data_IF_199687040118
#
_entry.id   IF_199687040118
#
_cell.length_a   1.000
_cell.length_b   1.000
_cell.length_c   1.000
_cell.angle_alpha   90.00
_cell.angle_beta   90.00
_cell.angle_gamma   90.00
#
_symmetry.space_group_name_H-M   'P 1'
#
loop_
_entity.id
_entity.type
_entity.pdbx_description
1 polymer ?
#
# COMPACT_ATOMS: atom_id res chain seq x y z
N UNK A 1 -17.10 -12.84 -30.81
CA UNK A 1 -16.48 -11.28 -30.86
C UNK A 1 -14.81 -11.62 -30.55
N UNK A 2 -14.33 -10.68 -31.45
CA UNK A 2 -12.88 -10.99 -31.65
C UNK A 2 -12.34 -10.26 -30.35
N UNK A 3 -12.65 -9.21 -30.08
CA UNK A 3 -12.32 -8.90 -28.38
C UNK A 3 -12.08 -9.60 -27.55
N UNK A 4 -13.07 -10.32 -27.49
CA UNK A 4 -12.96 -11.80 -26.39
C UNK A 4 -11.75 -12.94 -26.72
N UNK A 5 -11.01 -13.08 -27.58
CA UNK A 5 -9.70 -13.62 -27.68
C UNK A 5 -8.65 -13.02 -27.29
N UNK A 6 -8.71 -11.43 -27.25
CA UNK A 6 -7.95 -10.98 -26.64
C UNK A 6 -7.64 -10.94 -25.01
N UNK A 7 -8.52 -11.19 -24.25
CA UNK A 7 -8.68 -11.13 -22.75
C UNK A 7 -8.34 -12.44 -22.10
N UNK A 8 -7.47 -12.23 -21.32
CA UNK A 8 -6.73 -13.99 -20.62
C UNK A 8 -7.77 -14.82 -20.10
N UNK A 9 -7.52 -16.08 -19.89
CA UNK A 9 -8.06 -17.16 -19.91
C UNK A 9 -8.90 -16.59 -18.18
N UNK A 10 -7.68 -15.93 -17.07
CA UNK A 10 -7.85 -16.04 -15.67
C UNK A 10 -9.47 -14.76 -15.69
N UNK A 11 -8.99 -13.93 -16.52
CA UNK A 11 -10.51 -12.68 -16.60
C UNK A 11 -11.18 -13.07 -16.97
N UNK A 12 -11.64 -13.90 -17.78
CA UNK A 12 -12.57 -13.93 -19.27
C UNK A 12 -13.56 -14.95 -17.73
N UNK A 13 -12.90 -15.88 -17.48
CA UNK A 13 -13.96 -16.54 -16.45
C UNK A 13 -14.59 -15.56 -15.00
N UNK A 14 -14.63 -14.35 -15.18
CA UNK A 14 -14.95 -13.94 -14.34
C UNK A 14 -15.95 -12.64 -14.58
N UNK A 15 -16.16 -12.24 -16.04
CA UNK A 15 -16.95 -11.41 -16.56
C UNK A 15 -18.01 -11.95 -17.17
N UNK A 16 -19.07 -12.04 -17.04
CA UNK A 16 -20.30 -12.09 -17.68
C UNK A 16 -20.35 -11.83 -19.34
N UNK A 17 -20.45 -13.02 -19.91
CA UNK A 17 -20.15 -13.08 -21.45
C UNK A 17 -21.39 -12.10 -21.96
N UNK A 18 -21.22 -11.04 -22.97
CA UNK A 18 -21.85 -10.05 -23.47
C UNK A 18 -21.82 -10.83 -25.43
N UNK A 19 -22.72 -10.57 -25.93
CA UNK A 19 -22.56 -9.96 -27.33
C UNK A 19 -22.61 -8.55 -27.80
N UNK A 20 -22.77 -7.26 -27.05
CA UNK A 20 -22.50 -6.10 -27.45
C UNK A 20 -21.07 -5.84 -27.15
N UNK A 21 -20.37 -5.38 -27.83
CA UNK A 21 -19.14 -4.84 -27.44
C UNK A 21 -19.16 -3.78 -26.29
N UNK A 22 -20.29 -3.26 -26.18
CA UNK A 22 -20.04 -1.97 -25.76
C UNK A 22 -20.60 -2.52 -23.83
N UNK A 23 -21.49 -3.46 -23.82
CA UNK A 23 -22.04 -4.07 -22.84
C UNK A 23 -20.42 -4.78 -22.58
N UNK A 24 -19.94 -5.41 -22.68
CA UNK A 24 -19.04 -6.36 -22.50
C UNK A 24 -17.43 -5.38 -21.81
N UNK A 25 -17.10 -4.13 -22.41
CA UNK A 25 -16.15 -3.03 -21.89
C UNK A 25 -16.79 -2.34 -20.35
N UNK A 26 -18.18 -2.59 -20.67
CA UNK A 26 -18.89 -1.59 -19.49
C UNK A 26 -18.47 -2.73 -18.19
N UNK A 27 -19.08 -3.87 -18.34
CA UNK A 27 -18.89 -5.23 -17.35
C UNK A 27 -17.06 -4.93 -16.72
N UNK A 28 -16.48 -5.15 -18.09
CA UNK A 28 -14.89 -5.78 -17.53
C UNK A 28 -14.52 -3.70 -16.69
N UNK A 29 -14.97 -2.81 -17.54
CA UNK A 29 -14.89 -1.70 -16.57
C UNK A 29 -15.13 -1.61 -14.93
N UNK A 30 -16.56 -1.60 -15.07
CA UNK A 30 -17.29 -2.12 -13.62
C UNK A 30 -16.45 -3.01 -12.88
N UNK A 31 -16.07 -4.69 -13.53
CA UNK A 31 -15.57 -5.76 -12.59
C UNK A 31 -13.84 -5.08 -12.32
N UNK A 32 -13.29 -4.03 -12.69
CA UNK A 32 -11.80 -3.91 -12.64
C UNK A 32 -11.82 -2.13 -12.19
N UNK A 33 -12.87 -1.66 -11.81
CA UNK A 33 -13.08 -0.74 -11.19
C UNK A 33 -11.81 -0.45 -10.02
N UNK A 34 -10.44 0.32 -9.76
CA UNK A 34 -9.65 -0.25 -8.31
C UNK A 34 -10.91 -0.02 -7.09
N UNK A 35 -10.48 -1.26 -6.71
CA UNK A 35 -11.65 -1.08 -5.21
C UNK A 35 -10.75 -0.85 -4.45
N UNK A 36 -10.88 -0.20 -2.87
CA UNK A 36 -9.89 0.68 -1.88
C UNK A 36 -9.56 -0.73 -1.38
N UNK A 37 -10.18 -2.29 -1.61
CA UNK A 37 -8.80 -2.81 -0.81
C UNK A 37 -7.60 -3.38 -1.67
N UNK A 38 -7.77 -3.16 -3.29
CA UNK A 38 -6.73 -2.96 -4.03
C UNK A 38 -5.62 -1.83 -3.97
N UNK A 39 -6.30 -0.74 -3.75
CA UNK A 39 -5.20 0.24 -3.15
C UNK A 39 -5.19 0.04 -1.65
N UNK A 40 -5.68 -0.37 -1.01
CA UNK A 40 -5.20 -0.88 0.37
C UNK A 40 -4.10 -1.44 0.54
N UNK A 41 -4.07 -2.51 -0.22
CA UNK A 41 -3.08 -3.60 -0.25
C UNK A 41 -1.81 -3.13 -0.62
N UNK A 42 -1.40 -2.57 -2.05
CA UNK A 42 -0.95 -1.56 -2.59
C UNK A 42 -0.10 -0.61 -1.49
N UNK A 43 -0.62 0.09 -0.58
CA UNK A 43 -0.36 1.36 0.32
C UNK A 43 0.16 0.40 1.21
N UNK A 44 0.00 -0.68 1.40
CA UNK A 44 0.66 -1.86 2.43
C UNK A 44 1.81 -2.17 2.02
N UNK A 45 1.89 -2.46 0.91
CA UNK A 45 3.20 -2.87 0.18
C UNK A 45 3.87 -1.91 -0.03
N UNK A 46 3.63 -0.92 -0.43
CA UNK A 46 4.49 0.80 0.11
C UNK A 46 5.11 0.40 1.17
N UNK A 47 4.38 0.29 2.43
CA UNK A 47 4.20 0.72 3.70
C UNK A 47 5.03 -0.10 4.39
N UNK A 48 5.48 -1.37 3.84
CA UNK A 48 5.99 -2.12 4.39
C UNK A 48 7.32 -2.70 3.83
N UNK A 49 7.56 -2.05 2.55
CA UNK A 49 8.89 -2.22 1.73
C UNK A 49 10.02 -0.74 1.57
N UNK A 50 9.14 0.42 2.51
CA UNK A 50 9.78 1.38 2.90
C UNK A 50 11.11 1.35 3.52
N UNK A 51 12.52 1.38 3.12
CA UNK A 51 13.13 1.41 3.86
C UNK A 51 14.24 2.69 3.74
N UNK A 52 14.92 3.37 4.81
CA UNK A 52 15.70 4.25 4.88
C UNK A 52 16.70 4.25 3.82
N UNK A 53 16.60 5.56 2.61
CA UNK A 53 18.15 5.32 1.78
C UNK A 53 19.38 6.26 2.21
N UNK A 54 20.29 6.25 1.63
CA UNK A 54 21.30 7.10 2.28
C UNK A 54 21.13 8.47 1.20
N UNK A 55 19.99 8.87 0.85
CA UNK A 55 19.72 9.85 -0.22
C UNK A 55 18.86 10.43 0.25
N UNK A 56 17.90 10.32 1.00
CA UNK A 56 16.64 10.98 2.21
C UNK A 56 16.97 11.07 3.28
N UNK A 57 16.80 12.42 3.98
CA UNK A 57 16.95 12.14 5.37
C UNK A 57 16.04 11.58 6.45
N UNK A 58 16.15 11.41 7.78
CA UNK A 58 15.46 10.62 8.68
C UNK A 58 13.83 11.33 8.35
N UNK A 59 13.79 12.78 8.60
CA UNK A 59 12.71 13.47 8.72
C UNK A 59 11.98 13.30 7.39
N UNK A 60 12.48 13.36 6.34
CA UNK A 60 11.32 13.04 4.89
C UNK A 60 11.04 11.52 5.23
N UNK A 61 12.32 10.68 5.79
CA UNK A 61 11.18 9.39 5.84
C UNK A 61 10.45 8.83 6.20
N UNK A 62 10.18 9.58 7.68
CA UNK A 62 8.52 10.11 8.75
C UNK A 62 8.03 10.47 7.90
N UNK A 63 7.94 11.83 7.28
CA UNK A 63 7.04 12.08 6.24
C UNK A 63 6.44 11.39 5.48
N UNK A 64 7.16 10.17 4.89
CA UNK A 64 6.76 9.90 3.95
C UNK A 64 5.82 8.50 4.51
N UNK A 65 6.52 7.90 5.38
CA UNK A 65 5.46 6.87 6.23
C UNK A 65 4.21 7.52 6.93
N UNK A 66 3.89 8.51 7.58
CA UNK A 66 3.26 9.11 7.64
C UNK A 66 1.78 9.60 6.59
N UNK A 67 2.87 9.82 5.61
CA UNK A 67 1.37 10.24 4.45
C UNK A 67 0.90 9.24 3.92
N UNK A 68 1.49 7.53 3.74
CA UNK A 68 1.00 6.42 3.33
C UNK A 68 0.18 5.85 4.66
N UNK A 69 0.58 6.10 6.10
CA UNK A 69 -0.82 5.40 6.97
C UNK A 69 -1.96 6.68 7.04
N UNK A 70 -1.48 7.75 6.94
CA UNK A 70 -3.11 8.90 6.71
C UNK A 70 -3.84 8.44 4.90
N UNK A 71 -3.10 8.07 4.31
CA UNK A 71 -3.39 7.35 3.11
C UNK A 71 -4.81 5.70 3.79
N UNK A 72 -3.86 5.04 3.97
CA UNK A 72 -4.33 3.96 4.68
C UNK A 72 -5.59 4.15 5.86
N UNK A 73 -5.58 5.08 6.49
CA UNK A 73 -6.50 5.56 7.35
C UNK A 73 -7.72 6.06 6.49
N UNK A 74 -7.40 6.20 5.83
CA UNK A 74 -9.08 6.79 4.52
C UNK A 74 -9.92 5.91 4.21
N UNK A 75 -8.93 4.66 4.23
CA UNK A 75 -9.56 3.14 4.05
C UNK A 75 -9.81 2.09 4.76
N UNK A 76 -9.95 2.73 5.75
CA UNK A 76 -10.13 2.27 7.20
C UNK A 76 -9.31 1.16 8.11
N UNK A 77 -8.21 1.37 7.29
CA UNK A 77 -7.30 0.39 8.05
C UNK A 77 -6.16 1.08 8.39
N UNK A 78 -6.36 0.99 9.71
CA UNK A 78 -5.94 2.06 10.86
C UNK A 78 -4.91 1.25 11.91
N UNK A 79 -3.70 1.76 12.23
CA UNK A 79 -2.17 1.21 12.55
C UNK A 79 -2.37 1.81 14.43
N UNK A 80 -1.94 1.81 15.43
CA UNK A 80 -1.59 2.40 16.40
C UNK A 80 -0.41 3.19 15.95
N UNK A 81 -0.41 4.40 17.05
CA UNK A 81 0.88 5.41 17.12
C UNK A 81 2.07 4.38 17.26
N UNK A 82 1.99 3.65 18.78
CA UNK A 82 2.92 2.93 19.18
C UNK A 82 3.61 2.02 17.93
N UNK A 83 2.51 1.32 16.67
CA UNK A 83 2.98 0.46 16.00
C UNK A 83 4.09 1.22 15.14
N UNK A 84 3.49 2.29 14.37
CA UNK A 84 4.08 3.33 13.50
C UNK A 84 5.31 3.68 13.91
N UNK A 85 5.57 4.08 15.09
CA UNK A 85 7.11 4.46 16.00
C UNK A 85 7.97 3.20 15.81
N UNK A 86 7.61 2.03 16.31
CA UNK A 86 8.14 1.14 16.25
C UNK A 86 8.69 0.57 14.87
N UNK A 87 7.71 0.70 13.24
CA UNK A 87 8.38 0.25 12.40
C UNK A 87 9.23 1.16 11.85
N UNK A 88 9.02 2.51 12.02
CA UNK A 88 9.63 3.66 11.41
C UNK A 88 11.32 2.85 12.00
N UNK A 89 11.09 3.11 13.18
CA UNK A 89 12.55 2.72 13.89
C UNK A 89 13.51 1.45 13.26
N UNK A 90 12.15 0.37 12.98
CA UNK A 90 12.61 -0.96 12.16
C UNK A 90 13.05 -0.62 10.66
N UNK A 91 12.54 0.24 10.13
CA UNK A 91 13.29 0.82 8.77
C UNK A 91 14.56 1.71 8.56
N UNK A 92 14.66 2.31 9.67
CA UNK A 92 16.02 3.23 9.84
C UNK A 92 17.38 2.28 9.38
N UNK A 93 18.65 2.93 8.87
CA UNK A 93 20.15 2.42 8.28
C UNK A 93 20.56 1.99 9.73
N UNK A 94 21.50 0.90 9.72
CA UNK A 94 22.29 0.69 10.55
C UNK A 94 22.62 1.68 11.47
N UNK A 95 23.23 2.66 11.27
CA UNK A 95 24.09 3.66 11.78
C UNK A 95 23.22 4.72 12.67
N UNK A 96 21.82 4.02 12.59
CA UNK A 96 20.55 4.84 13.86
C UNK A 96 20.56 4.32 14.76
N UNK A 97 21.04 2.58 14.88
CA UNK A 97 20.82 1.45 16.04
C UNK A 97 21.13 2.49 17.40
N UNK A 98 21.88 3.58 17.53
CA UNK A 98 21.83 3.90 18.90
C UNK A 98 20.55 4.85 19.05
N UNK A 99 20.09 5.35 18.40
CA UNK A 99 18.46 6.03 18.35
C UNK A 99 17.76 5.19 18.44
N UNK A 100 17.58 3.94 18.33
CA UNK A 100 16.48 3.30 18.14
C UNK A 100 16.63 1.91 19.77
N UNK A 101 18.14 1.95 20.18
CA UNK A 101 18.81 1.87 21.81
C UNK A 101 17.83 2.86 22.76
N UNK A 102 18.14 4.03 22.31
CA UNK A 102 17.62 5.80 23.38
C UNK A 102 15.86 5.17 23.40
N UNK A 103 15.57 5.14 22.26
CA UNK A 103 14.06 5.44 22.49
C UNK A 103 13.28 3.98 23.31
N UNK A 104 14.10 2.67 22.64
CA UNK A 104 13.58 2.04 23.56
C UNK A 104 13.84 1.69 24.86
N UNK A 105 14.70 2.42 25.42
CA UNK A 105 15.03 2.17 26.76
C UNK A 105 14.76 3.81 27.70
N UNK A 106 14.30 4.22 26.90
CA UNK A 106 13.89 5.57 27.50
C UNK A 106 11.80 4.98 28.24
N UNK A 107 11.89 5.00 29.21
CA UNK A 107 11.13 4.92 30.37
C UNK A 107 10.03 6.24 30.34
N UNK A 108 8.88 6.18 29.55
CA UNK A 108 8.13 7.22 29.71
C UNK A 108 8.00 7.76 30.98
N UNK A 109 8.21 9.46 30.87
CA UNK A 109 7.67 9.71 32.13
C UNK A 109 6.20 9.83 32.08
#
# INVERSE_FOLDING_TARGET
MYIKTKISAGIRGLIKQHENVRELLKTIDEQFIASDKALASTLIMKFTSLKLTNTKSVREHIMEMRDVMAQLKKLEVEMSESFLVHFILNTLLPQYEPFKIFYNTHKDK
#
